data_IF_338752428052
#
_entry.id   IF_338752428052
#
_cell.length_a   1.000
_cell.length_b   1.000
_cell.length_c   1.000
_cell.angle_alpha   90.00
_cell.angle_beta   90.00
_cell.angle_gamma   90.00
#
_symmetry.space_group_name_H-M   'P 1'
#
loop_
_entity.id
_entity.type
_entity.pdbx_description
1 polymer ?
#
# COMPACT_ATOMS: atom_id res chain seq x y z
N UNK A 1 4.62 -0.15 13.89
CA UNK A 1 3.23 -1.00 13.56
C UNK A 1 3.27 -1.02 11.81
N UNK A 2 2.53 -2.21 11.87
CA UNK A 2 3.57 -2.73 10.05
C UNK A 2 2.58 -1.41 9.34
N UNK A 3 1.23 -1.01 9.73
CA UNK A 3 0.63 0.21 9.00
C UNK A 3 1.51 1.45 8.89
N UNK A 4 2.21 1.77 10.05
CA UNK A 4 2.57 2.74 10.17
C UNK A 4 4.40 3.15 9.38
N UNK A 5 4.90 1.44 8.91
CA UNK A 5 6.10 1.31 7.74
C UNK A 5 5.31 1.69 6.48
N UNK A 6 4.16 1.00 5.91
CA UNK A 6 3.74 1.45 5.05
C UNK A 6 3.49 2.90 4.34
N UNK A 7 2.64 3.58 5.43
CA UNK A 7 2.76 5.13 5.48
C UNK A 7 3.94 5.55 5.35
N UNK A 8 5.18 5.03 6.47
CA UNK A 8 6.20 5.82 6.11
C UNK A 8 7.33 5.99 5.17
N UNK A 9 7.02 4.27 4.05
CA UNK A 9 7.41 4.25 2.37
C UNK A 9 6.44 5.29 1.70
N UNK A 10 5.25 5.20 1.75
CA UNK A 10 4.64 5.87 0.74
C UNK A 10 4.75 7.27 1.15
N UNK A 11 4.64 8.02 2.16
CA UNK A 11 5.21 9.30 2.81
C UNK A 11 7.06 9.50 2.01
N UNK A 12 7.65 8.79 2.07
CA UNK A 12 8.84 9.16 1.33
C UNK A 12 9.53 8.76 0.38
N UNK A 13 8.33 8.31 -0.35
CA UNK A 13 8.65 8.40 -2.10
C UNK A 13 7.30 9.67 -2.48
N UNK A 14 5.99 10.25 -1.44
CA UNK A 14 5.96 11.44 -1.55
C UNK A 14 4.50 11.59 -2.32
N UNK A 15 4.28 10.24 -2.50
CA UNK A 15 2.69 9.77 -3.18
C UNK A 15 1.37 10.00 -2.46
N UNK A 16 0.11 10.52 -3.07
CA UNK A 16 -0.92 10.46 -2.44
C UNK A 16 -1.27 9.04 -2.06
N UNK A 17 -1.74 9.19 -0.73
CA UNK A 17 -2.48 7.95 -0.29
C UNK A 17 -3.65 7.99 0.73
N UNK A 18 -4.47 6.89 0.14
CA UNK A 18 -5.49 7.33 1.12
C UNK A 18 -5.60 5.95 2.29
N UNK A 19 -5.75 5.92 3.38
CA UNK A 19 -5.90 5.14 4.79
C UNK A 19 -7.42 4.77 4.90
N UNK A 20 -7.69 3.73 4.55
CA UNK A 20 -8.91 2.97 5.45
C UNK A 20 -8.85 2.53 6.72
N UNK A 21 -9.75 2.60 7.73
CA UNK A 21 -9.89 1.78 9.07
C UNK A 21 -10.09 1.10 9.31
N UNK A 22 -9.75 -0.17 8.45
CA UNK A 22 -10.66 -1.58 9.14
C UNK A 22 -10.92 -2.12 10.33
N UNK A 23 -10.22 -1.30 11.18
CA UNK A 23 -10.41 -1.72 13.10
C UNK A 23 -11.79 -1.16 13.47
N UNK A 24 -12.32 0.32 12.33
CA UNK A 24 -13.79 0.67 12.75
C UNK A 24 -14.86 0.12 12.05
N UNK A 25 -14.60 -0.72 11.47
CA UNK A 25 -16.14 -1.21 10.73
C UNK A 25 -15.59 -2.84 10.65
N UNK A 26 -16.31 -4.13 11.47
CA UNK A 26 -16.01 -5.45 11.15
C UNK A 26 -16.19 -6.24 9.37
N UNK A 27 -16.89 -5.13 8.93
CA UNK A 27 -17.72 -5.38 7.79
C UNK A 27 -16.50 -5.28 6.79
N UNK A 28 -15.87 -4.14 6.69
CA UNK A 28 -14.67 -3.53 6.07
C UNK A 28 -13.50 -4.62 6.11
N UNK A 29 -13.15 -4.61 7.36
CA UNK A 29 -12.18 -6.29 7.78
C UNK A 29 -12.19 -7.38 6.95
N UNK A 30 -13.65 -8.08 7.20
CA UNK A 30 -13.65 -9.20 6.66
C UNK A 30 -13.83 -9.09 5.01
N UNK A 31 -14.51 -8.43 4.59
CA UNK A 31 -14.93 -7.64 2.95
C UNK A 31 -13.50 -7.56 2.23
N UNK A 32 -12.49 -6.85 2.62
CA UNK A 32 -11.25 -6.56 2.45
C UNK A 32 -10.42 -8.35 2.30
N UNK A 33 -10.89 -8.93 3.04
CA UNK A 33 -9.79 -9.78 3.13
C UNK A 33 -9.97 -10.91 2.58
N UNK A 34 -11.70 -11.22 2.51
CA UNK A 34 -12.02 -11.77 1.19
C UNK A 34 -11.46 -11.06 -0.09
N UNK A 35 -11.66 -10.40 -0.44
CA UNK A 35 -11.16 -9.85 -1.85
C UNK A 35 -10.31 -9.49 -1.96
N UNK A 36 -9.34 -9.42 -1.07
CA UNK A 36 -8.04 -9.54 -1.75
C UNK A 36 -7.65 -10.70 -1.70
N UNK A 37 -8.33 -11.75 -1.21
CA UNK A 37 -7.73 -13.02 -0.52
C UNK A 37 -6.57 -13.47 0.09
N UNK A 38 -6.27 -12.45 1.28
CA UNK A 38 -5.20 -11.77 1.64
C UNK A 38 -5.93 -11.72 3.26
N UNK A 39 -5.25 -12.93 4.37
CA UNK A 39 -5.84 -12.79 5.39
C UNK A 39 -4.83 -11.25 6.75
N UNK A 40 -4.16 -10.95 6.13
CA UNK A 40 -3.30 -9.93 6.76
C UNK A 40 -3.22 -8.31 6.48
N UNK A 41 -3.39 -7.49 7.40
CA UNK A 41 -3.13 -6.46 7.48
C UNK A 41 -1.72 -5.74 7.81
N UNK A 42 -1.39 -4.52 6.90
CA UNK A 42 -1.90 -3.92 6.08
C UNK A 42 -1.69 -4.17 5.14
N UNK A 43 -2.79 -3.39 3.55
CA UNK A 43 -2.95 -4.15 2.62
C UNK A 43 -2.86 -2.93 1.40
N UNK A 44 -1.73 -2.51 0.87
CA UNK A 44 -1.51 -1.98 -0.18
C UNK A 44 -2.34 -2.19 -1.72
N UNK A 45 -3.41 -1.47 -2.02
CA UNK A 45 -3.77 -1.09 -3.48
C UNK A 45 -3.21 0.10 -4.42
N UNK A 46 -3.23 -0.03 -5.38
CA UNK A 46 -2.64 0.75 -6.97
C UNK A 46 -3.44 0.44 -7.67
N UNK A 47 -4.23 1.52 -8.43
CA UNK A 47 -5.43 1.42 -9.03
C UNK A 47 -6.38 0.29 -9.18
N UNK A 48 -6.86 -0.10 -8.01
CA UNK A 48 -7.71 -0.76 -7.58
C UNK A 48 -7.18 -2.28 -7.88
N UNK A 49 -5.61 -2.32 -8.07
CA UNK A 49 -4.47 -3.55 -8.05
C UNK A 49 -4.48 -4.26 -7.05
N UNK A 50 -4.35 -5.37 -6.67
CA UNK A 50 -3.59 -5.74 -4.93
C UNK A 50 -2.11 -6.07 -5.16
N UNK A 51 -1.68 -5.29 -4.31
CA UNK A 51 0.35 -5.39 -4.68
C UNK A 51 0.64 -6.22 -3.22
N UNK A 52 0.21 -5.90 -2.49
CA UNK A 52 1.07 -6.83 -1.11
C UNK A 52 0.68 -6.17 0.35
N UNK A 53 1.31 -6.87 1.12
CA UNK A 53 1.55 -6.72 2.61
C UNK A 53 2.54 -5.81 3.11
N UNK A 54 2.40 -5.15 4.46
CA UNK A 54 3.42 -4.68 4.95
C UNK A 54 4.95 -5.36 4.30
N UNK A 55 5.21 -6.51 4.23
CA UNK A 55 6.99 -7.30 4.25
C UNK A 55 6.98 -6.84 2.69
N UNK A 56 5.63 -7.05 1.66
CA UNK A 56 5.79 -6.95 -0.09
C UNK A 56 6.23 -5.83 -0.24
N UNK A 57 5.58 -4.21 0.07
CA UNK A 57 5.38 -3.16 -0.03
C UNK A 57 7.41 -2.58 0.24
N UNK A 58 7.53 -3.55 1.18
CA UNK A 58 8.95 -2.92 2.11
C UNK A 58 10.02 -3.80 1.11
N UNK A 59 9.94 -4.27 0.52
CA UNK A 59 10.97 -5.71 0.05
C UNK A 59 10.78 -4.71 -1.44
N UNK A 60 9.68 -4.34 -1.86
CA UNK A 60 9.64 -3.68 -3.61
C UNK A 60 9.96 -2.11 -3.27
N UNK A 61 10.30 -1.90 -1.82
CA UNK A 61 10.56 0.09 -1.68
C UNK A 61 12.12 -0.41 -1.67
N UNK A 62 12.54 -1.17 -0.93
CA UNK A 62 14.32 -1.44 -0.95
C UNK A 62 14.53 -2.38 -2.12
N UNK A 63 13.76 -2.56 -3.22
CA UNK A 63 14.22 -3.47 -4.69
C UNK A 63 13.78 -1.46 -5.62
N UNK A 64 13.18 -1.05 -5.44
CA UNK A 64 13.12 -0.01 -6.23
C UNK A 64 11.79 0.09 -6.92
N UNK A 65 11.19 -1.12 -7.37
CA UNK A 65 9.71 -1.51 -7.46
C UNK A 65 9.02 -1.16 -7.70
N UNK A 66 8.75 -0.48 -6.20
CA UNK A 66 7.17 0.33 -6.13
C UNK A 66 7.10 1.70 -6.34
N UNK A 67 8.33 1.93 -6.95
CA UNK A 67 8.49 3.57 -7.42
C UNK A 67 8.10 3.37 -9.45
N UNK A 68 8.93 2.10 -9.56
CA UNK A 68 8.74 2.13 -11.01
C UNK A 68 7.19 1.93 -10.95
N UNK A 69 6.46 1.15 -10.33
CA UNK A 69 5.00 0.44 -10.10
C UNK A 69 4.17 1.60 -10.10
N UNK A 70 4.28 2.83 -9.32
CA UNK A 70 4.05 4.17 -9.31
C UNK A 70 3.79 4.99 -10.39
N UNK A 71 4.96 5.23 -11.33
CA UNK A 71 5.69 5.29 -12.55
C UNK A 71 4.49 5.04 -14.17
N UNK A 72 4.84 3.62 -13.46
CA UNK A 72 4.18 2.87 -14.78
C UNK A 72 2.42 2.90 -14.33
N UNK A 73 1.92 3.13 -13.72
CA UNK A 73 0.55 3.34 -13.03
C UNK A 73 0.42 5.08 -13.47
N UNK A 74 1.21 5.75 -13.60
CA UNK A 74 0.83 7.11 -13.65
C UNK A 74 0.31 7.83 -12.33
N UNK A 75 0.89 7.27 -11.26
CA UNK A 75 0.69 8.01 -10.02
C UNK A 75 1.56 8.95 -9.78
N UNK A 76 1.36 10.11 -9.35
CA UNK A 76 2.34 11.12 -9.02
C UNK A 76 2.95 10.96 -7.96
N UNK A 77 4.75 10.62 -8.18
CA UNK A 77 5.84 10.62 -7.10
C UNK A 77 6.05 11.86 -7.03
N UNK A 78 6.48 12.24 -5.70
CA UNK A 78 7.48 13.53 -5.12
C UNK A 78 9.01 12.97 -5.23
N UNK A 79 9.32 11.95 -6.14
CA UNK A 79 10.58 11.59 -5.51
C UNK A 79 11.54 13.19 -5.57
N UNK A 80 12.16 13.09 -4.46
CA UNK A 80 12.57 14.62 -4.42
C UNK A 80 13.89 13.68 -5.47
N UNK A 81 14.07 14.58 -6.62
CA UNK A 81 15.51 14.25 -7.37
C UNK A 81 16.66 15.15 -6.88
#
# INVERSE_FOLDING_TARGET
GFSGQVVQILDHIGVGYKGLNVLESAELRNGIKDYSNWPTIPQLYVKGEFVGGCDIVREMFQAGELQQLFTEKGIAVDAAV
#
